data_IF_026916726545
#
_entry.id   IF_026916726545
#
_cell.length_a   1.000
_cell.length_b   1.000
_cell.length_c   1.000
_cell.angle_alpha   90.00
_cell.angle_beta   90.00
_cell.angle_gamma   90.00
#
_symmetry.space_group_name_H-M   'P 1'
#
loop_
_entity.id
_entity.type
_entity.pdbx_description
1 polymer ?
#
# COMPACT_ATOMS: atom_id res chain seq x y z
N UNK A 1 47.84 -1.51 -40.33
CA UNK A 1 46.58 -1.03 -40.55
C UNK A 1 45.13 -1.97 -39.78
N UNK A 2 45.32 -3.59 -40.00
CA UNK A 2 44.23 -3.91 -39.21
C UNK A 2 44.12 -3.92 -38.43
N UNK A 3 44.95 -3.41 -37.16
CA UNK A 3 45.00 -3.39 -35.94
C UNK A 3 43.91 -2.21 -35.26
N UNK A 4 44.59 -1.10 -36.47
CA UNK A 4 43.66 0.17 -36.23
C UNK A 4 42.08 -0.02 -36.38
N UNK A 5 41.66 -0.50 -37.56
CA UNK A 5 40.19 -1.09 -38.14
C UNK A 5 39.54 -1.87 -36.91
N UNK A 6 39.95 -2.70 -36.45
CA UNK A 6 39.85 -3.62 -35.33
C UNK A 6 39.64 -2.97 -33.96
N UNK A 7 40.16 -1.98 -33.52
CA UNK A 7 39.84 -0.89 -32.63
C UNK A 7 38.45 0.05 -32.81
N UNK A 8 38.69 0.53 -33.92
CA UNK A 8 37.44 0.96 -34.37
C UNK A 8 35.78 0.19 -34.03
N UNK A 9 35.90 -1.13 -34.66
CA UNK A 9 34.65 -1.23 -35.15
C UNK A 9 34.23 -2.02 -33.60
N UNK A 10 35.25 -2.24 -32.57
CA UNK A 10 34.89 -2.75 -31.32
C UNK A 10 34.26 -1.33 -29.86
N UNK A 11 34.38 -0.29 -30.41
CA UNK A 11 34.22 1.26 -30.16
C UNK A 11 32.85 1.19 -30.53
N UNK A 12 32.62 1.14 -32.21
CA UNK A 12 31.04 1.40 -32.62
C UNK A 12 30.11 0.60 -32.35
N UNK A 13 30.51 -1.18 -31.84
CA UNK A 13 29.61 -1.87 -31.35
C UNK A 13 29.17 -1.86 -30.00
N UNK A 14 29.93 -1.63 -29.32
CA UNK A 14 30.34 -0.96 -27.82
C UNK A 14 29.18 0.69 -27.57
N UNK A 15 29.39 1.49 -28.62
CA UNK A 15 28.78 2.23 -28.63
C UNK A 15 26.98 2.06 -29.24
N UNK A 16 26.84 1.49 -30.07
CA UNK A 16 25.58 1.16 -30.39
C UNK A 16 25.20 0.15 -29.15
N UNK A 17 25.56 -0.91 -28.91
CA UNK A 17 25.00 -1.49 -27.83
C UNK A 17 24.67 -0.54 -26.77
N UNK A 18 25.31 0.41 -25.98
CA UNK A 18 24.86 1.10 -25.52
C UNK A 18 23.60 2.00 -25.54
N UNK A 19 23.71 2.69 -26.66
CA UNK A 19 22.55 3.31 -27.26
C UNK A 19 21.32 2.49 -27.46
N UNK A 20 21.59 1.09 -27.95
CA UNK A 20 20.18 0.01 -27.61
C UNK A 20 20.02 -0.08 -26.06
N UNK A 21 20.74 -0.49 -25.29
CA UNK A 21 20.03 -0.41 -23.66
C UNK A 21 19.44 0.90 -23.54
N UNK A 22 20.10 2.03 -23.97
CA UNK A 22 19.22 3.07 -23.42
C UNK A 22 18.22 3.42 -23.75
N UNK A 23 17.90 3.49 -25.36
CA UNK A 23 16.57 3.27 -25.79
C UNK A 23 15.70 2.32 -25.47
N UNK A 24 16.40 1.07 -25.01
CA UNK A 24 15.31 0.04 -24.62
C UNK A 24 15.04 0.38 -23.20
N UNK A 25 15.26 1.20 -22.42
CA UNK A 25 15.58 1.50 -20.98
C UNK A 25 14.75 2.71 -21.00
N UNK A 26 15.06 3.82 -21.64
CA UNK A 26 14.17 4.72 -22.05
C UNK A 26 12.49 4.25 -22.17
N UNK A 27 12.32 3.66 -23.37
CA UNK A 27 10.86 3.02 -23.97
C UNK A 27 10.43 1.91 -22.73
N UNK A 28 11.59 1.15 -21.73
CA UNK A 28 10.86 0.50 -20.90
C UNK A 28 10.19 1.70 -19.15
N UNK A 29 11.29 2.51 -19.30
CA UNK A 29 10.77 3.52 -18.05
C UNK A 29 10.31 4.82 -18.22
N UNK A 30 9.82 5.18 -19.82
CA UNK A 30 9.45 6.82 -19.97
C UNK A 30 8.16 6.38 -20.18
N UNK A 31 6.84 5.62 -20.12
CA UNK A 31 5.65 4.81 -20.06
C UNK A 31 5.88 4.67 -18.72
N UNK A 32 4.60 5.54 -18.12
CA UNK A 32 3.88 5.34 -16.64
C UNK A 32 3.43 3.95 -16.51
N UNK A 33 2.53 3.29 -17.81
CA UNK A 33 2.54 2.06 -17.49
C UNK A 33 3.88 1.38 -17.37
N UNK A 34 4.52 1.27 -17.92
CA UNK A 34 5.97 0.66 -17.78
C UNK A 34 7.01 0.53 -16.45
N UNK A 35 6.79 1.58 -16.02
CA UNK A 35 7.54 1.91 -14.74
C UNK A 35 6.30 0.92 -13.58
N UNK A 36 5.27 1.44 -13.58
CA UNK A 36 3.71 0.48 -13.06
C UNK A 36 4.15 -0.87 -12.49
N UNK A 37 4.33 -1.77 -14.22
CA UNK A 37 4.37 -2.89 -14.45
C UNK A 37 5.59 -3.73 -13.83
N UNK A 38 6.78 -2.88 -14.36
CA UNK A 38 7.76 -2.80 -13.24
C UNK A 38 8.09 -2.77 -12.07
N UNK A 39 7.87 -2.14 -11.45
CA UNK A 39 7.54 -1.89 -9.98
C UNK A 39 6.91 -2.84 -9.56
N UNK A 40 5.23 -3.44 -9.72
CA UNK A 40 4.60 -4.32 -9.29
C UNK A 40 5.44 -5.42 -9.22
N UNK A 41 5.85 -5.95 -10.68
CA UNK A 41 6.55 -7.44 -10.60
C UNK A 41 7.90 -7.47 -9.77
N UNK A 42 8.69 -6.46 -9.24
CA UNK A 42 9.62 -6.24 -8.26
C UNK A 42 8.96 -6.37 -6.95
N UNK A 43 8.02 -5.50 -6.40
CA UNK A 43 7.07 -5.97 -5.49
C UNK A 43 6.91 -7.03 -4.73
N UNK A 44 6.03 -7.66 -6.45
CA UNK A 44 5.55 -9.37 -6.53
C UNK A 44 7.03 -10.48 -6.27
N UNK A 45 7.82 -10.16 -6.47
CA UNK A 45 8.85 -11.00 -6.36
C UNK A 45 9.57 -10.96 -4.81
N UNK A 46 9.26 -9.89 -4.23
CA UNK A 46 10.15 -9.72 -3.00
C UNK A 46 9.07 -10.02 -1.67
N UNK A 47 7.71 -9.71 -1.69
CA UNK A 47 6.76 -9.33 -1.03
C UNK A 47 5.50 -10.46 -1.46
N UNK A 48 5.29 -11.21 -3.00
CA UNK A 48 4.30 -12.23 -2.87
C UNK A 48 3.33 -11.90 -2.74
N UNK A 49 1.73 -12.52 -2.04
CA UNK A 49 0.88 -11.58 -2.10
C UNK A 49 0.81 -10.37 -1.46
N UNK A 50 1.19 -10.07 -0.51
CA UNK A 50 1.31 -8.78 -0.21
C UNK A 50 1.39 -7.66 -1.70
N UNK A 51 1.80 -8.37 -2.51
CA UNK A 51 1.92 -6.93 -3.54
C UNK A 51 0.74 -7.14 -4.29
N UNK A 52 0.04 -8.41 -4.51
CA UNK A 52 -1.38 -8.40 -5.09
C UNK A 52 -2.30 -7.03 -4.68
N UNK A 53 -2.37 -7.14 -3.08
CA UNK A 53 -3.17 -5.83 -2.32
C UNK A 53 -2.74 -4.62 -2.66
N UNK A 54 -1.73 -4.34 -3.00
CA UNK A 54 -1.36 -2.70 -3.05
C UNK A 54 -1.92 -2.54 -4.95
N UNK A 55 -1.09 -3.37 -5.83
CA UNK A 55 -1.75 -3.91 -7.32
C UNK A 55 -3.34 -3.65 -7.45
N UNK A 56 -4.30 -3.96 -6.69
CA UNK A 56 -5.79 -4.15 -6.46
C UNK A 56 -5.65 -2.19 -5.82
N UNK A 57 -5.24 -1.97 -5.01
CA UNK A 57 -5.05 -0.27 -4.25
C UNK A 57 -5.37 0.71 -5.65
N UNK A 58 -3.58 0.37 -6.51
CA UNK A 58 -3.34 0.98 -7.31
C UNK A 58 -3.95 1.13 -8.58
N UNK A 59 -4.62 -0.27 -9.07
CA UNK A 59 -5.66 -0.45 -10.11
C UNK A 59 -6.57 0.23 -10.13
N UNK A 60 -7.70 -0.12 -8.87
CA UNK A 60 -8.59 1.19 -9.02
C UNK A 60 -8.75 1.90 -8.71
N UNK A 61 -7.76 3.15 -8.36
CA UNK A 61 -7.61 4.49 -8.36
C UNK A 61 -7.75 5.19 -10.04
N UNK A 62 -7.26 4.20 -10.98
CA UNK A 62 -7.24 5.06 -12.80
C UNK A 62 -6.73 5.75 -12.70
N UNK A 63 -5.45 6.58 -11.96
CA UNK A 63 -4.89 7.81 -11.78
C UNK A 63 -5.80 8.50 -10.55
N UNK A 64 -6.21 8.65 -10.33
CA UNK A 64 -7.87 9.88 -9.56
C UNK A 64 -7.13 9.08 -8.07
N UNK A 65 -6.30 10.79 -7.65
CA UNK A 65 -6.22 10.37 -6.02
C UNK A 65 -7.10 10.10 -5.21
N UNK A 66 -7.11 8.85 -4.13
CA UNK A 66 -7.75 8.82 -3.29
C UNK A 66 -7.22 8.44 -1.84
N UNK A 67 -8.46 8.64 -0.76
CA UNK A 67 -7.81 8.44 0.58
C UNK A 67 -8.15 6.70 0.58
N UNK A 68 -6.84 6.42 0.82
CA UNK A 68 -7.11 4.85 0.89
C UNK A 68 -6.26 4.65 2.99
N UNK A 69 -7.72 4.33 3.54
CA UNK A 69 -7.39 3.56 5.23
C UNK A 69 -6.78 2.10 5.13
N UNK A 70 -6.01 2.37 6.15
CA UNK A 70 -5.48 0.33 6.00
C UNK A 70 -5.83 -0.02 7.41
N UNK A 71 -5.89 -1.20 7.88
CA UNK A 71 -5.87 -2.11 9.13
C UNK A 71 -4.89 -3.11 9.17
N UNK A 72 -3.90 -3.06 10.13
CA UNK A 72 -2.97 -4.20 9.90
C UNK A 72 -1.22 -3.29 10.35
N UNK A 73 -1.15 -4.17 9.87
CA UNK A 73 0.62 -4.28 9.69
C UNK A 73 0.87 -4.06 7.94
N UNK A 74 0.83 -2.93 7.43
CA UNK A 74 1.31 -2.93 6.27
C UNK A 74 2.95 -2.53 5.97
N UNK A 75 3.53 -2.59 4.88
CA UNK A 75 4.38 -1.28 4.46
C UNK A 75 3.79 -0.96 3.73
N UNK A 76 3.24 0.66 4.18
CA UNK A 76 2.21 1.43 3.41
C UNK A 76 3.17 2.25 2.51
N UNK A 77 3.95 2.50 2.04
CA UNK A 77 4.72 2.85 1.10
C UNK A 77 3.92 2.69 -0.33
N UNK A 78 3.89 1.44 -0.86
CA UNK A 78 3.12 0.86 -2.18
C UNK A 78 1.56 1.84 -2.04
N UNK A 79 1.11 1.90 -0.74
CA UNK A 79 -0.44 2.57 -1.00
C UNK A 79 -0.38 3.99 -1.23
N UNK A 80 0.49 4.37 -1.39
CA UNK A 80 0.47 5.99 -1.83
C UNK A 80 0.62 6.32 -3.28
N UNK A 81 0.64 4.65 -3.98
CA UNK A 81 0.71 4.97 -5.63
C UNK A 81 1.84 5.45 -6.13
N UNK A 82 2.32 5.54 -7.37
CA UNK A 82 3.49 5.39 -8.38
C UNK A 82 4.10 7.01 -8.19
N UNK A 83 3.33 8.04 -7.62
CA UNK A 83 3.33 9.47 -7.88
C UNK A 83 3.18 10.18 -6.65
N UNK A 84 2.91 9.16 -5.71
CA UNK A 84 2.72 9.56 -4.25
C UNK A 84 1.24 10.35 -4.34
N UNK A 85 0.69 10.00 -5.22
CA UNK A 85 -0.67 10.96 -5.41
C UNK A 85 -2.06 10.57 -4.44
N UNK A 86 -1.53 9.27 -4.15
CA UNK A 86 -2.98 8.93 -2.51
C UNK A 86 -2.34 9.02 -1.25
N UNK A 87 -3.61 9.76 -0.56
CA UNK A 87 -3.51 10.01 1.17
C UNK A 87 -3.35 8.49 1.89
N UNK A 88 -2.83 8.00 2.62
CA UNK A 88 -2.90 7.13 3.02
C UNK A 88 -2.57 7.36 4.76
N UNK A 89 -3.66 6.51 5.56
CA UNK A 89 -3.74 6.48 7.24
C UNK A 89 -3.99 5.54 7.55
N UNK A 90 -3.98 5.79 8.79
CA UNK A 90 -4.49 4.95 9.80
C UNK A 90 -6.02 4.86 10.51
N UNK A 91 -7.15 4.11 10.13
CA UNK A 91 -8.33 5.03 11.03
C UNK A 91 -8.58 4.11 11.82
N UNK A 92 -8.30 4.78 13.71
CA UNK A 92 -8.23 3.83 14.79
C UNK A 92 -9.75 3.43 14.76
N UNK A 93 -10.20 2.63 15.35
CA UNK A 93 -11.55 1.81 15.82
C UNK A 93 -12.14 2.09 16.93
N UNK A 94 -11.57 3.19 17.75
CA UNK A 94 -11.99 3.87 18.89
C UNK A 94 -12.24 5.03 19.04
N UNK A 95 -11.95 5.91 18.20
CA UNK A 95 -11.71 7.22 17.96
C UNK A 95 -12.06 7.78 16.49
N UNK A 96 -12.83 9.06 16.30
CA UNK A 96 -12.76 9.82 14.86
C UNK A 96 -11.60 10.22 13.92
N UNK A 97 -11.01 10.91 15.18
CA UNK A 97 -9.60 11.36 14.95
C UNK A 97 -8.49 10.94 15.31
N UNK A 98 -7.31 10.82 14.01
CA UNK A 98 -5.86 10.51 14.73
C UNK A 98 -5.15 11.03 16.06
N UNK A 99 -5.00 10.12 16.49
CA UNK A 99 -4.33 10.63 17.72
C UNK A 99 -2.48 10.22 17.55
N UNK A 100 -2.15 11.32 17.52
CA UNK A 100 0.00 10.54 16.70
C UNK A 100 0.07 9.12 17.94
N UNK A 101 0.87 8.77 17.44
CA UNK A 101 1.42 6.89 18.48
C UNK A 101 1.22 7.83 19.75
N UNK A 102 2.01 8.64 20.02
CA UNK A 102 2.97 9.25 21.32
C UNK A 102 1.76 10.05 22.21
N UNK A 103 0.88 10.06 21.70
CA UNK A 103 -0.23 10.92 22.56
C UNK A 103 -0.95 10.03 22.95
N UNK A 104 -1.29 8.38 22.59
CA UNK A 104 -1.73 7.60 23.60
C UNK A 104 -1.88 7.67 25.19
N UNK A 105 -2.51 7.37 26.05
CA UNK A 105 -2.09 6.96 27.42
C UNK A 105 -1.74 6.06 27.76
N UNK A 106 -0.21 6.07 27.89
CA UNK A 106 0.41 4.31 28.28
C UNK A 106 -0.41 3.79 29.94
N UNK A 107 -0.77 2.61 29.77
CA UNK A 107 -1.23 1.97 30.81
C UNK A 107 -0.02 2.20 32.05
N UNK A 108 -0.28 2.59 33.03
CA UNK A 108 0.61 2.00 34.26
C UNK A 108 1.38 0.49 33.88
N UNK A 109 2.41 0.67 33.79
CA UNK A 109 3.46 -0.77 33.28
C UNK A 109 3.63 -1.15 32.53
N UNK A 110 3.65 -0.15 31.75
CA UNK A 110 3.51 -0.86 30.15
C UNK A 110 4.87 -0.06 29.71
N UNK A 111 5.55 -0.30 29.32
CA UNK A 111 6.72 0.05 28.63
C UNK A 111 6.83 0.26 26.92
N UNK A 112 7.01 1.12 26.21
CA UNK A 112 6.52 1.46 24.66
C UNK A 112 7.85 1.21 24.44
N UNK A 113 8.10 0.18 23.93
CA UNK A 113 8.96 0.29 22.64
C UNK A 113 8.41 0.27 21.00
N UNK A 114 8.62 1.01 20.67
CA UNK A 114 8.69 1.81 19.43
C UNK A 114 8.75 0.24 18.35
N UNK A 115 9.50 -0.78 18.92
CA UNK A 115 9.59 -2.10 18.26
C UNK A 115 8.66 -3.30 18.61
N UNK A 116 7.84 -2.91 19.57
CA UNK A 116 6.57 -3.60 19.96
C UNK A 116 4.99 -3.07 19.42
N UNK A 117 5.11 -3.38 18.01
CA UNK A 117 4.10 -3.49 16.98
C UNK A 117 2.40 -4.29 17.71
N UNK A 118 3.02 -5.25 18.77
CA UNK A 118 1.46 -5.68 18.92
C UNK A 118 0.91 -5.02 20.29
N UNK A 119 1.77 -4.33 21.23
CA UNK A 119 1.40 -3.21 22.35
C UNK A 119 0.67 -1.88 21.43
N UNK A 120 1.30 -1.67 20.46
CA UNK A 120 0.56 -0.58 19.90
C UNK A 120 -0.88 -0.99 19.33
N UNK A 121 -1.13 -2.33 18.48
CA UNK A 121 -2.21 -2.84 17.70
C UNK A 121 -3.15 -2.61 19.18
N UNK A 122 -2.96 -3.18 20.49
CA UNK A 122 -3.80 -3.48 21.56
C UNK A 122 -4.43 -2.14 22.09
N UNK A 123 -3.39 -0.99 22.10
CA UNK A 123 -3.93 0.53 22.28
C UNK A 123 -5.41 0.63 21.32
N UNK A 124 -4.58 0.85 19.77
CA UNK A 124 -5.39 1.39 18.98
C UNK A 124 -6.95 0.03 18.59
N UNK A 125 -6.99 -0.93 19.27
CA UNK A 125 -7.82 -1.81 19.19
C UNK A 125 -8.67 -1.83 20.47
N UNK A 126 -8.30 -0.88 21.43
CA UNK A 126 -8.61 -1.04 22.88
C UNK A 126 -10.58 0.02 22.59
N UNK A 127 -11.48 -0.91 23.00
CA UNK A 127 -13.16 -0.46 23.33
C UNK A 127 -13.27 -0.53 21.56
N UNK A 128 -13.13 -1.39 20.69
CA UNK A 128 -13.39 -0.74 19.43
C UNK A 128 -14.80 -0.94 19.41
N UNK A 129 -15.14 0.50 18.69
CA UNK A 129 -16.79 0.50 18.60
C UNK A 129 -16.94 0.91 16.58
N UNK A 130 -17.81 -0.26 16.28
CA UNK A 130 -17.85 0.30 14.95
C UNK A 130 -18.38 1.74 13.95
N UNK A 131 -19.28 2.19 15.34
CA UNK A 131 -19.86 3.41 14.46
C UNK A 131 -19.34 4.64 14.94
N UNK A 132 -18.31 4.69 15.81
CA UNK A 132 -16.76 5.49 15.66
C UNK A 132 -15.68 5.38 14.64
N UNK A 133 -15.61 4.25 14.08
CA UNK A 133 -14.76 3.65 12.88
C UNK A 133 -15.54 4.18 12.23
N UNK A 134 -16.51 4.03 11.52
CA UNK A 134 -17.08 4.50 10.34
C UNK A 134 -17.50 5.97 10.28
N UNK A 135 -18.20 6.59 10.91
CA UNK A 135 -17.59 7.99 11.35
C UNK A 135 -15.93 8.75 10.67
N UNK A 136 -15.57 7.92 11.36
CA UNK A 136 -13.39 8.23 10.89
C UNK A 136 -13.45 8.51 9.22
N UNK A 137 -13.82 6.98 8.90
CA UNK A 137 -14.07 6.79 8.00
C UNK A 137 -14.94 7.46 6.73
N UNK A 138 -15.53 8.30 7.55
CA UNK A 138 -16.53 9.18 6.53
C UNK A 138 -15.63 10.43 6.17
N UNK A 139 -15.62 11.09 7.91
CA UNK A 139 -14.97 12.36 8.26
C UNK A 139 -13.29 12.28 7.19
N UNK A 140 -12.83 11.46 6.84
CA UNK A 140 -11.76 11.34 5.96
C UNK A 140 -12.00 11.38 4.41
N UNK A 141 -13.18 10.92 3.90
CA UNK A 141 -13.58 10.61 3.26
C UNK A 141 -12.93 9.23 2.06
N UNK A 142 -12.72 8.46 2.97
CA UNK A 142 -11.91 6.91 2.55
C UNK A 142 -12.60 6.34 1.45
N UNK A 143 -12.04 6.54 0.52
CA UNK A 143 -12.68 5.62 -0.59
C UNK A 143 -12.16 4.50 -1.21
N UNK A 144 -10.98 3.91 -0.34
CA UNK A 144 -10.66 2.24 -0.27
C UNK A 144 -10.12 1.99 1.60
N UNK A 145 -10.36 0.80 1.75
CA UNK A 145 -9.79 0.13 3.21
C UNK A 145 -9.05 -1.11 2.26
N UNK A 146 -8.12 -1.29 2.95
CA UNK A 146 -6.89 -2.10 2.44
C UNK A 146 -6.95 -2.80 4.24
N UNK A 147 -7.11 -4.46 4.26
CA UNK A 147 -7.08 -5.02 5.95
C UNK A 147 -6.07 -6.02 5.34
N UNK A 148 -5.13 -6.26 6.45
CA UNK A 148 -4.07 -7.46 6.41
C UNK A 148 -5.55 -8.35 7.13
N UNK A 149 -5.81 -9.88 6.60
CA UNK A 149 -5.71 -11.14 7.21
C UNK A 149 -5.02 -11.18 8.07
N UNK A 150 -5.25 -11.48 9.22
CA UNK A 150 -4.59 -11.95 10.24
C UNK A 150 -4.99 -13.48 11.04
N UNK A 151 -4.70 -14.31 11.24
CA UNK A 151 -5.50 -15.86 11.27
C UNK A 151 -4.09 -16.49 12.89
N UNK A 152 -4.80 -17.27 13.89
CA UNK A 152 -6.55 -17.80 13.65
C UNK A 152 -7.77 -16.61 13.69
N UNK A 153 -6.87 -15.35 14.97
CA UNK A 153 -8.22 -14.17 15.18
C UNK A 153 -8.16 -13.08 14.12
N UNK A 154 -8.93 -12.90 13.10
CA UNK A 154 -9.19 -11.86 12.34
C UNK A 154 -8.88 -10.60 13.07
N UNK A 155 -8.59 -9.38 12.33
CA UNK A 155 -8.85 -8.00 12.65
C UNK A 155 -10.15 -7.52 12.85
N UNK A 156 -10.84 -7.03 13.69
CA UNK A 156 -12.14 -6.75 14.39
C UNK A 156 -12.32 -5.70 13.04
N UNK A 157 -11.68 -4.89 12.27
CA UNK A 157 -12.17 -4.34 11.03
C UNK A 157 -12.25 -5.40 9.61
N UNK A 158 -11.58 -6.77 9.52
CA UNK A 158 -11.87 -7.07 8.48
C UNK A 158 -13.41 -8.04 8.76
N UNK A 159 -13.78 -8.31 10.18
CA UNK A 159 -14.77 -8.73 10.55
C UNK A 159 -16.23 -7.94 10.19
N UNK A 160 -16.39 -6.84 10.61
CA UNK A 160 -16.85 -5.46 10.39
C UNK A 160 -16.85 -5.22 8.85
N UNK A 161 -16.18 -5.06 7.92
CA UNK A 161 -16.18 -4.88 6.85
C UNK A 161 -17.15 -6.44 5.92
N UNK A 162 -16.23 -7.28 6.25
CA UNK A 162 -17.32 -8.43 5.77
C UNK A 162 -18.84 -8.54 6.28
N UNK A 163 -19.17 -7.86 7.39
CA UNK A 163 -20.70 -7.84 7.61
C UNK A 163 -21.49 -6.87 7.27
N UNK A 164 -20.97 -5.52 6.92
CA UNK A 164 -21.50 -4.13 6.45
C UNK A 164 -21.89 -4.49 5.14
N UNK A 165 -22.86 -3.47 4.53
CA UNK A 165 -23.46 -2.88 3.46
C UNK A 165 -22.28 -1.58 2.61
N UNK A 166 -21.63 -1.12 4.32
CA UNK A 166 -21.17 -0.18 3.73
C UNK A 166 -19.89 -0.58 2.49
N UNK A 167 -19.34 -1.65 2.38
CA UNK A 167 -18.26 -2.21 1.61
C UNK A 167 -18.63 -2.94 0.36
N UNK A 168 -17.46 -2.70 -0.03
CA UNK A 168 -17.56 -3.73 -1.52
C UNK A 168 -16.11 -4.34 -1.37
N UNK A 169 -16.37 -5.42 -1.50
CA UNK A 169 -15.32 -6.32 -1.61
C UNK A 169 -14.41 -6.61 -2.82
N UNK A 170 -13.30 -5.30 -3.34
CA UNK A 170 -12.58 -5.60 -4.69
C UNK A 170 -11.65 -6.29 -5.01
N UNK A 171 -10.57 -6.77 -3.87
CA UNK A 171 -10.07 -8.06 -4.03
C UNK A 171 -9.71 -8.80 -2.89
N UNK A 172 -9.13 -10.28 -2.81
CA UNK A 172 -8.84 -11.01 -1.38
C UNK A 172 -7.81 -11.48 -2.12
N UNK A 173 -7.00 -11.92 -1.34
CA UNK A 173 -6.06 -13.09 -1.25
C UNK A 173 -4.92 -13.56 -0.24
N UNK A 174 -4.63 -14.33 -0.02
CA UNK A 174 -4.05 -15.24 1.04
C UNK A 174 -3.38 -14.05 1.94
N UNK A 175 -2.94 -12.41 2.01
CA UNK A 175 -2.68 -12.06 2.61
C UNK A 175 -3.40 -11.09 2.85
N UNK A 176 -4.55 -10.26 2.51
CA UNK A 176 -5.10 -9.29 2.21
C UNK A 176 -6.61 -9.39 1.95
N UNK A 177 -7.43 -8.19 2.22
CA UNK A 177 -8.78 -7.80 1.35
C UNK A 177 -8.62 -6.15 1.54
N UNK A 178 -9.30 -5.71 0.15
CA UNK A 178 -9.60 -4.40 -0.16
C UNK A 178 -10.67 -4.14 -0.69
N UNK A 179 -11.29 -3.30 0.29
CA UNK A 179 -12.62 -3.02 0.15
C UNK A 179 -12.97 -1.64 -0.69
N UNK A 180 -14.00 -1.44 -1.56
CA UNK A 180 -14.42 -0.20 -1.53
C UNK A 180 -15.30 0.55 -0.55
N UNK A 181 -14.92 2.02 -0.15
CA UNK A 181 -15.52 2.49 1.13
C UNK A 181 -17.34 2.91 0.24
N UNK A 182 -18.45 2.94 0.69
CA UNK A 182 -19.51 3.38 -0.11
C UNK A 182 -19.38 4.86 0.27
N UNK A 183 -19.02 6.34 0.17
CA UNK A 183 -19.46 7.58 0.57
C UNK A 183 -21.14 7.31 1.19
N UNK A 184 -21.44 7.54 2.10
CA UNK A 184 -22.89 7.69 2.91
C UNK A 184 -23.42 8.70 1.74
N UNK A 185 -24.98 8.34 1.26
CA UNK A 185 -25.52 9.31 0.55
C UNK A 185 -25.81 10.59 1.33
#
# INVERSE_FOLDING_TARGET
MLLAHRRTVKKVCAVASGIVFFVFACLFFSGSGGYRNSRMALFKLFYGSQADVWNAVSSYNDGARKVVAYAGDFFIYPFHGTNLENYVYYQPVNRVEETPLHLYPVPPGMSFSPTDIQSIEMIYRSDPDFGTWMKGLHAHNVALLAVRKRRPVPLVEEAWADSSTAFILIFENSFGKVYAVKTAF
#
